data_IF_895320416777
#
_entry.id   IF_895320416777
#
_cell.length_a   1.000
_cell.length_b   1.000
_cell.length_c   1.000
_cell.angle_alpha   90.00
_cell.angle_beta   90.00
_cell.angle_gamma   90.00
#
_symmetry.space_group_name_H-M   'P 1'
#
loop_
_entity.id
_entity.type
_entity.pdbx_description
1 polymer ?
#
# COMPACT_ATOMS: atom_id res chain seq x y z
N UNK A 1 22.82 0.15 -5.58
CA UNK A 1 22.23 -1.30 -5.76
C UNK A 1 21.15 -1.62 -6.81
N UNK A 2 20.94 -3.12 -7.45
CA UNK A 2 20.17 -2.90 -7.90
C UNK A 2 19.01 -3.72 -7.32
N UNK A 3 17.72 -3.04 -7.84
CA UNK A 3 16.63 -3.42 -6.67
C UNK A 3 15.38 -3.79 -7.71
N UNK A 4 15.25 -4.91 -7.48
CA UNK A 4 13.55 -5.70 -8.02
C UNK A 4 12.59 -5.62 -6.92
N UNK A 5 11.66 -4.57 -7.67
CA UNK A 5 10.49 -3.69 -7.14
C UNK A 5 9.49 -4.92 -7.79
N UNK A 6 8.67 -5.55 -7.46
CA UNK A 6 7.08 -5.95 -7.56
C UNK A 6 6.13 -5.01 -7.69
N UNK A 7 4.84 -4.95 -8.40
CA UNK A 7 4.13 -4.07 -8.06
C UNK A 7 4.46 -2.45 -8.13
N UNK A 8 5.45 -2.11 -8.70
CA UNK A 8 6.11 -0.91 -9.28
C UNK A 8 5.17 -0.11 -10.31
N UNK A 9 3.96 -0.53 -10.57
CA UNK A 9 3.31 0.34 -11.41
C UNK A 9 2.20 0.64 -10.49
N UNK A 10 1.80 0.33 -9.49
CA UNK A 10 1.01 0.56 -8.59
C UNK A 10 0.61 1.65 -7.91
N UNK A 11 0.51 2.11 -7.13
CA UNK A 11 0.13 3.17 -6.41
C UNK A 11 1.31 3.04 -5.00
N UNK A 12 1.59 2.44 -4.35
CA UNK A 12 3.07 2.25 -3.49
C UNK A 12 4.05 1.94 -4.17
N UNK A 13 4.04 1.11 -4.89
CA UNK A 13 5.32 0.54 -5.79
C UNK A 13 5.73 1.43 -6.41
N UNK A 14 5.15 2.65 -7.32
CA UNK A 14 5.81 3.78 -8.09
C UNK A 14 5.90 4.60 -7.30
N UNK A 15 5.40 5.15 -6.10
CA UNK A 15 6.11 5.84 -5.22
C UNK A 15 7.12 5.66 -4.90
N UNK A 16 7.48 4.23 -4.82
CA UNK A 16 9.16 3.52 -4.05
C UNK A 16 9.99 3.98 -5.21
N UNK A 17 9.70 3.46 -6.44
CA UNK A 17 10.58 3.64 -7.83
C UNK A 17 10.69 5.13 -8.08
N UNK A 18 9.67 6.31 -8.16
CA UNK A 18 10.05 7.18 -8.04
C UNK A 18 11.48 7.90 -6.99
N UNK A 19 10.85 7.39 -5.63
CA UNK A 19 11.94 7.75 -4.70
C UNK A 19 13.31 7.09 -5.12
N UNK A 20 13.58 6.12 -5.31
CA UNK A 20 14.67 5.25 -5.35
C UNK A 20 15.78 6.07 -6.59
N UNK A 21 14.89 6.59 -7.82
CA UNK A 21 15.43 6.74 -9.14
C UNK A 21 15.41 8.23 -9.05
N UNK A 22 15.16 9.29 -8.29
CA UNK A 22 15.42 10.54 -8.02
C UNK A 22 15.98 10.70 -6.77
N UNK A 23 16.13 9.94 -5.73
CA UNK A 23 16.89 10.29 -4.78
C UNK A 23 18.43 9.55 -4.47
N UNK A 24 18.15 8.64 -5.29
CA UNK A 24 19.60 7.49 -4.60
C UNK A 24 20.57 7.21 -5.77
N UNK A 25 21.52 6.65 -5.85
CA UNK A 25 21.84 6.25 -7.22
C UNK A 25 21.84 4.70 -7.57
N UNK A 26 20.84 4.05 -6.90
CA UNK A 26 20.48 2.59 -7.27
C UNK A 26 19.50 2.88 -8.96
N UNK A 27 19.85 1.45 -8.66
CA UNK A 27 19.00 0.62 -10.16
C UNK A 27 17.41 0.05 -9.67
N UNK A 28 16.57 0.12 -10.54
CA UNK A 28 15.23 -0.60 -10.25
C UNK A 28 14.82 -1.11 -11.69
N UNK A 29 14.61 -2.58 -11.30
CA UNK A 29 13.59 -3.35 -12.40
C UNK A 29 12.56 -3.28 -11.75
N UNK A 30 11.35 -2.81 -12.36
CA UNK A 30 9.66 -2.73 -11.83
C UNK A 30 9.41 -3.91 -12.84
N UNK A 31 8.87 -4.92 -12.09
CA UNK A 31 8.51 -6.53 -12.74
C UNK A 31 6.66 -6.06 -11.71
N UNK A 32 5.75 -5.40 -13.42
CA UNK A 32 4.67 -5.78 -12.95
C UNK A 32 3.41 -6.25 -14.11
N UNK A 33 2.53 -6.76 -13.83
CA UNK A 33 1.59 -7.54 -14.82
C UNK A 33 0.58 -6.48 -15.34
N UNK A 34 0.67 -5.41 -14.59
CA UNK A 34 -0.13 -4.25 -15.32
C UNK A 34 -1.68 -4.96 -15.43
N UNK A 35 -2.30 -4.72 -14.21
CA UNK A 35 -4.05 -5.51 -13.67
C UNK A 35 -4.75 -3.81 -13.29
N UNK A 36 -5.75 -4.15 -13.42
CA UNK A 36 -6.40 -2.75 -12.91
C UNK A 36 -5.90 -1.26 -12.44
N UNK A 37 -5.09 -1.71 -11.27
CA UNK A 37 -4.48 -0.67 -10.71
C UNK A 37 -2.70 -0.29 -10.91
N UNK A 38 -2.31 -1.24 -12.00
CA UNK A 38 -1.22 -0.83 -12.73
C UNK A 38 -1.27 0.30 -13.52
N UNK A 39 -0.77 1.40 -14.16
CA UNK A 39 -0.34 2.66 -14.57
C UNK A 39 1.04 3.40 -14.66
N UNK A 40 1.63 2.75 -15.74
CA UNK A 40 2.91 3.09 -16.09
C UNK A 40 3.12 4.92 -15.86
N UNK A 41 2.01 5.25 -16.46
CA UNK A 41 1.65 7.09 -16.52
C UNK A 41 2.22 7.55 -15.15
N UNK A 42 2.08 6.75 -14.14
CA UNK A 42 2.88 6.98 -12.52
C UNK A 42 4.23 7.02 -12.37
N UNK A 43 5.35 6.76 -13.63
CA UNK A 43 6.30 6.58 -13.53
C UNK A 43 6.83 7.38 -14.71
N UNK A 44 6.14 7.99 -15.49
CA UNK A 44 6.61 9.04 -16.61
C UNK A 44 7.90 9.88 -16.56
N UNK A 45 8.04 10.22 -15.06
CA UNK A 45 9.06 11.48 -14.61
C UNK A 45 10.20 10.26 -14.72
N UNK A 46 10.23 9.25 -14.65
CA UNK A 46 11.31 7.89 -14.33
C UNK A 46 11.59 7.01 -15.59
N UNK A 47 10.65 6.88 -16.34
CA UNK A 47 10.91 5.92 -17.05
C UNK A 47 11.97 5.97 -18.25
N UNK A 48 12.49 7.59 -18.52
CA UNK A 48 13.49 7.34 -18.93
C UNK A 48 14.70 7.58 -19.03
N UNK A 49 14.88 7.42 -17.34
CA UNK A 49 15.77 6.80 -16.79
C UNK A 49 16.56 5.60 -17.50
N UNK A 50 18.20 5.94 -17.37
CA UNK A 50 19.40 4.61 -17.72
C UNK A 50 19.26 3.64 -16.06
N UNK A 51 18.58 3.69 -15.61
CA UNK A 51 18.29 2.99 -13.80
C UNK A 51 17.39 2.44 -13.90
N UNK A 52 16.25 2.77 -14.90
CA UNK A 52 14.83 2.33 -14.65
C UNK A 52 14.91 0.91 -15.83
N UNK A 53 14.00 -0.02 -15.94
CA UNK A 53 13.57 -1.08 -15.90
C UNK A 53 12.40 -1.64 -15.84
N UNK A 54 12.05 -1.98 -16.89
CA UNK A 54 10.38 -2.59 -16.69
C UNK A 54 10.14 -3.87 -17.38
N UNK A 55 9.62 -4.63 -16.71
CA UNK A 55 9.63 -6.01 -17.10
C UNK A 55 8.16 -6.50 -16.81
N UNK A 56 7.15 -6.43 -18.01
CA UNK A 56 5.93 -7.05 -17.97
C UNK A 56 5.76 -8.37 -17.69
N UNK A 57 5.64 -8.73 -16.54
CA UNK A 57 5.27 -10.14 -16.12
C UNK A 57 4.83 -10.00 -14.63
N UNK A 58 4.03 -11.78 -14.73
CA UNK A 58 3.11 -12.11 -13.29
C UNK A 58 4.09 -12.67 -12.68
N UNK A 59 3.93 -12.24 -11.11
CA UNK A 59 4.88 -13.28 -9.78
C UNK A 59 4.39 -14.55 -9.70
N UNK A 60 3.45 -15.23 -10.33
CA UNK A 60 2.93 -16.28 -10.46
C UNK A 60 3.28 -17.11 -11.89
N UNK A 61 4.24 -16.17 -12.16
CA UNK A 61 5.02 -17.20 -13.69
C UNK A 61 6.33 -17.50 -13.03
N UNK A 62 6.52 -18.90 -12.86
CA UNK A 62 8.09 -19.27 -12.22
C UNK A 62 8.76 -19.15 -13.50
N UNK A 63 8.46 -19.40 -14.60
CA UNK A 63 9.93 -19.33 -15.70
C UNK A 63 9.92 -17.82 -16.23
N UNK A 64 9.09 -16.61 -15.78
CA UNK A 64 9.44 -15.05 -15.71
C UNK A 64 10.18 -14.79 -14.78
N UNK A 65 9.73 -15.30 -13.56
CA UNK A 65 10.74 -15.11 -12.35
C UNK A 65 12.25 -15.28 -12.07
N UNK A 66 12.13 -16.51 -12.65
CA UNK A 66 13.67 -17.48 -12.87
C UNK A 66 14.69 -17.03 -14.19
N UNK A 67 13.76 -16.40 -15.13
CA UNK A 67 14.64 -15.62 -16.51
C UNK A 67 14.70 -14.29 -15.44
N UNK A 68 13.81 -13.22 -15.16
CA UNK A 68 13.96 -12.12 -14.60
C UNK A 68 15.50 -11.99 -13.49
N UNK A 69 15.20 -13.13 -12.46
CA UNK A 69 16.23 -13.02 -11.50
C UNK A 69 17.76 -13.25 -12.23
N UNK A 70 18.00 -14.58 -12.79
CA UNK A 70 19.21 -14.57 -14.14
C UNK A 70 19.12 -13.51 -14.76
N UNK A 71 18.83 -12.74 -15.14
CA UNK A 71 19.20 -11.66 -16.65
C UNK A 71 19.54 -10.45 -15.21
N UNK A 72 18.61 -10.09 -14.67
CA UNK A 72 18.97 -8.88 -13.75
C UNK A 72 20.08 -8.87 -12.54
N UNK A 73 20.46 -10.11 -12.01
CA UNK A 73 21.03 -10.45 -11.35
C UNK A 73 21.02 -9.35 -10.02
N UNK A 74 19.47 -8.97 -9.17
CA UNK A 74 19.24 -7.90 -7.99
C UNK A 74 19.97 -8.53 -6.98
N UNK A 75 20.53 -7.10 -6.04
CA UNK A 75 21.03 -6.93 -5.26
C UNK A 75 19.89 -6.70 -3.91
N UNK A 76 18.94 -6.65 -4.40
CA UNK A 76 17.63 -7.05 -3.30
C UNK A 76 16.31 -7.03 -3.63
N UNK A 77 15.36 -7.27 -3.56
CA UNK A 77 13.62 -7.57 -3.71
C UNK A 77 13.42 -6.97 -2.68
N UNK A 78 12.25 -5.83 -3.45
CA UNK A 78 11.05 -5.43 -2.32
C UNK A 78 9.49 -5.89 -3.02
N UNK A 79 8.89 -6.33 -2.26
CA UNK A 79 7.90 -7.22 -3.03
C UNK A 79 6.51 -6.38 -2.66
N UNK A 80 5.96 -5.68 -3.59
CA UNK A 80 5.04 -5.10 -3.06
C UNK A 80 3.60 -5.25 -3.99
N UNK A 81 3.94 -6.20 -5.24
CA UNK A 81 2.99 -6.90 -5.87
C UNK A 81 1.69 -7.48 -4.94
N UNK A 82 0.48 -6.83 -5.27
CA UNK A 82 -0.46 -7.78 -4.31
C UNK A 82 -2.03 -7.29 -4.90
N UNK A 83 -2.96 -8.28 -4.91
CA UNK A 83 -4.33 -7.81 -4.74
C UNK A 83 -4.58 -6.75 -3.69
N UNK A 84 -5.11 -5.97 -3.31
CA UNK A 84 -5.78 -5.13 -2.07
C UNK A 84 -6.82 -4.46 -1.94
N UNK A 85 -7.91 -4.37 -2.48
CA UNK A 85 -8.89 -3.76 -2.59
C UNK A 85 -10.18 -5.28 -1.37
N UNK A 86 -10.42 -4.50 -0.24
CA UNK A 86 -11.15 -5.34 0.47
C UNK A 86 -12.32 -5.93 -0.25
N UNK A 87 -13.42 -5.27 -1.08
CA UNK A 87 -14.53 -5.18 -1.73
C UNK A 87 -14.29 -5.95 -2.16
N UNK A 88 -13.30 -6.27 -3.48
CA UNK A 88 -13.37 -7.28 -4.11
C UNK A 88 -12.93 -8.22 -3.81
N UNK A 89 -11.88 -8.53 -2.40
CA UNK A 89 -12.03 -9.93 -2.03
C UNK A 89 -12.79 -10.69 -1.34
N UNK A 90 -13.57 -10.09 -1.28
CA UNK A 90 -15.11 -10.42 -0.32
C UNK A 90 -16.09 -11.04 -1.79
N UNK A 91 -15.80 -10.41 -2.84
CA UNK A 91 -16.15 -11.09 -3.94
C UNK A 91 -16.27 -11.95 -4.90
N UNK A 92 -14.63 -11.98 -4.91
CA UNK A 92 -13.78 -12.34 -5.66
C UNK A 92 -12.15 -13.19 -5.14
N UNK A 93 -12.30 -13.77 -3.84
CA UNK A 93 -11.26 -14.03 -3.13
C UNK A 93 -9.94 -14.83 -3.47
N UNK A 94 -10.11 -15.75 -4.80
CA UNK A 94 -9.61 -16.99 -5.86
C UNK A 94 -8.40 -15.77 -6.09
N UNK A 95 -8.62 -14.55 -6.84
CA UNK A 95 -7.39 -13.78 -7.37
C UNK A 95 -6.40 -13.53 -6.00
N UNK A 96 -6.61 -13.00 -4.99
CA UNK A 96 -6.26 -12.65 -3.65
C UNK A 96 -5.63 -13.86 -3.32
N UNK A 97 -5.87 -15.42 -3.23
CA UNK A 97 -5.23 -16.52 -3.10
C UNK A 97 -3.85 -16.54 -3.89
N UNK A 98 -4.38 -16.49 -5.11
CA UNK A 98 -3.11 -16.48 -6.08
C UNK A 98 -2.37 -15.72 -6.43
N UNK A 99 -2.18 -14.51 -6.53
CA UNK A 99 -1.62 -13.59 -6.36
C UNK A 99 -0.94 -13.23 -5.26
N UNK A 100 -1.21 -13.28 -3.95
CA UNK A 100 -1.03 -13.00 -2.78
C UNK A 100 -0.44 -13.66 -2.32
N UNK A 101 -0.60 -14.87 -2.20
CA UNK A 101 -0.14 -16.84 -1.68
C UNK A 101 0.22 -17.41 -2.58
N UNK A 102 0.28 -17.88 -3.67
CA UNK A 102 0.53 -18.35 -5.09
C UNK A 102 2.03 -17.65 -5.37
N UNK A 103 1.53 -16.21 -5.64
CA UNK A 103 2.47 -15.32 -6.51
C UNK A 103 3.74 -15.40 -5.58
N UNK A 104 3.38 -14.85 -4.08
CA UNK A 104 4.49 -14.71 -3.11
C UNK A 104 5.11 -16.31 -3.12
N UNK A 105 4.57 -16.87 -3.00
CA UNK A 105 5.40 -18.67 -3.00
C UNK A 105 6.52 -18.70 -4.20
N UNK A 106 5.84 -18.35 -5.62
CA UNK A 106 6.67 -18.24 -6.69
C UNK A 106 7.77 -17.02 -6.44
N UNK A 107 7.60 -16.13 -6.16
CA UNK A 107 9.02 -15.38 -5.76
C UNK A 107 9.54 -15.46 -5.14
N UNK A 108 9.17 -15.98 -4.21
CA UNK A 108 9.98 -16.42 -2.86
C UNK A 108 11.61 -17.90 -3.14
N UNK A 109 11.01 -19.05 -3.81
CA UNK A 109 11.50 -19.92 -4.65
C UNK A 109 12.41 -19.43 -5.85
N UNK A 110 11.79 -18.30 -6.95
CA UNK A 110 12.94 -17.39 -7.82
C UNK A 110 14.27 -17.12 -7.09
N UNK A 111 13.50 -16.23 -5.65
CA UNK A 111 14.86 -15.56 -5.33
C UNK A 111 15.73 -16.87 -4.18
N UNK A 112 15.29 -17.61 -3.59
CA UNK A 112 15.98 -19.00 -3.16
C UNK A 112 17.11 -19.36 -4.08
N UNK A 113 16.46 -19.84 -4.95
CA UNK A 113 16.98 -20.70 -5.97
C UNK A 113 18.28 -19.58 -6.42
N UNK A 114 18.08 -18.08 -6.58
CA UNK A 114 19.27 -17.12 -7.34
C UNK A 114 19.94 -17.00 -5.69
N UNK A 115 19.58 -16.41 -4.89
CA UNK A 115 20.14 -16.59 -3.93
C UNK A 115 21.15 -17.62 -3.30
N UNK A 116 20.70 -18.76 -3.35
CA UNK A 116 21.73 -20.35 -2.90
C UNK A 116 22.64 -20.03 -4.17
N UNK A 117 23.04 -19.45 -4.99
CA UNK A 117 23.90 -19.74 -6.12
C UNK A 117 24.82 -18.21 -5.99
N UNK A 118 24.55 -17.71 -5.30
CA UNK A 118 25.90 -16.64 -5.08
C UNK A 118 26.82 -16.80 -3.94
N UNK A 119 27.55 -15.99 -4.42
CA UNK A 119 28.59 -15.98 -3.24
C UNK A 119 28.64 -15.22 -2.25
N UNK A 120 29.76 -15.60 -1.17
CA UNK A 120 29.87 -15.22 0.05
C UNK A 120 29.17 -14.24 0.47
N UNK A 121 29.55 -13.23 -0.14
CA UNK A 121 29.63 -11.76 -0.02
C UNK A 121 28.13 -10.86 -0.49
N UNK A 122 27.99 -11.60 -1.53
CA UNK A 122 26.41 -10.95 -2.23
C UNK A 122 25.03 -11.85 -1.43
N UNK A 123 25.80 -13.28 -1.02
CA UNK A 123 24.40 -14.00 -0.03
C UNK A 123 23.97 -13.52 0.86
N UNK A 124 25.29 -12.46 1.84
CA UNK A 124 25.24 -11.68 3.21
C UNK A 124 24.42 -10.42 3.01
N UNK A 125 24.55 -9.65 1.54
CA UNK A 125 24.04 -8.27 1.58
C UNK A 125 22.90 -8.45 0.91
N UNK A 126 22.57 -9.64 0.27
CA UNK A 126 21.15 -9.81 -0.20
C UNK A 126 19.89 -9.86 0.73
N UNK A 127 18.63 -9.06 0.27
CA UNK A 127 17.63 -8.95 1.07
C UNK A 127 16.27 -8.81 0.19
N UNK A 128 15.42 -9.68 0.59
CA UNK A 128 14.35 -10.01 0.57
C UNK A 128 13.14 -8.93 1.49
N UNK A 129 12.91 -8.16 0.90
CA UNK A 129 11.89 -7.21 1.35
C UNK A 129 10.39 -7.58 1.03
N UNK A 130 9.04 -7.79 2.08
CA UNK A 130 8.06 -8.28 1.76
C UNK A 130 7.33 -6.86 2.67
N UNK A 131 6.19 -6.24 1.79
CA UNK A 131 5.59 -5.56 2.11
C UNK A 131 4.14 -6.21 2.42
N UNK A 132 3.41 -5.88 3.66
CA UNK A 132 2.58 -6.25 4.17
C UNK A 132 1.14 -5.20 4.66
N UNK A 133 0.49 -5.11 5.32
CA UNK A 133 -0.69 -4.32 6.23
C UNK A 133 -0.79 -4.61 7.24
N UNK A 134 -0.87 -3.71 7.83
CA UNK A 134 -1.89 -3.57 9.90
C UNK A 134 -2.69 -4.19 9.64
N UNK A 135 -3.84 -4.71 8.47
CA UNK A 135 -4.84 -5.47 8.93
C UNK A 135 -5.31 -6.64 8.81
N UNK A 136 -3.34 -6.98 8.62
CA UNK A 136 -3.29 -9.00 9.51
C UNK A 136 -3.12 -8.98 11.17
N UNK A 137 -3.13 -7.70 11.68
CA UNK A 137 -3.31 -7.91 12.78
C UNK A 137 -4.82 -7.85 13.68
N UNK A 138 -5.74 -8.04 12.60
CA UNK A 138 -7.00 -7.88 12.91
C UNK A 138 -7.72 -6.68 13.38
N UNK A 139 -8.40 -6.21 14.52
CA UNK A 139 -9.07 -5.23 14.56
C UNK A 139 -9.25 -4.89 16.15
N UNK A 140 -8.72 -3.15 16.17
CA UNK A 140 -8.60 -2.97 17.73
C UNK A 140 -9.93 -2.26 18.47
N UNK A 141 -10.08 -2.37 19.83
CA UNK A 141 -11.25 -1.68 20.64
C UNK A 141 -11.16 -0.34 20.55
N UNK A 142 -12.18 0.10 20.12
CA UNK A 142 -12.37 1.65 19.42
C UNK A 142 -12.99 2.51 20.75
N UNK A 143 -12.61 3.35 20.80
CA UNK A 143 -13.06 4.75 22.25
C UNK A 143 -14.53 4.24 22.47
N UNK A 144 -15.16 3.96 21.44
CA UNK A 144 -16.32 4.21 22.33
C UNK A 144 -16.68 3.10 23.18
N UNK A 145 -15.85 2.07 23.53
CA UNK A 145 -16.15 0.33 23.52
C UNK A 145 -15.19 0.50 25.09
N UNK A 146 -14.23 1.46 25.29
CA UNK A 146 -13.60 1.56 26.70
C UNK A 146 -14.02 2.56 27.45
N UNK A 147 -13.19 2.74 28.71
CA UNK A 147 -13.57 3.15 29.75
C UNK A 147 -12.31 4.24 29.43
N UNK A 148 -13.09 5.61 29.56
CA UNK A 148 -12.46 7.36 29.00
C UNK A 148 -10.94 7.18 29.84
N UNK A 149 -10.49 6.06 30.88
CA UNK A 149 -9.31 6.03 31.41
C UNK A 149 -8.37 5.54 31.05
N UNK A 150 -8.88 4.66 30.02
CA UNK A 150 -7.89 3.34 29.29
C UNK A 150 -7.16 3.70 28.17
N UNK A 151 -5.51 3.75 28.45
CA UNK A 151 -5.06 3.52 27.08
C UNK A 151 -5.17 2.79 26.12
N UNK A 152 -5.52 3.21 24.75
CA UNK A 152 -5.90 2.57 24.05
C UNK A 152 -5.01 1.73 23.26
N UNK A 153 -4.50 0.31 23.22
CA UNK A 153 -3.72 -0.37 22.39
C UNK A 153 -3.17 -0.11 20.66
N UNK A 154 -2.13 -0.42 20.94
CA UNK A 154 -1.93 -0.30 19.41
C UNK A 154 -0.97 -1.66 19.06
N UNK A 155 -1.37 -2.15 17.77
CA UNK A 155 -0.55 -3.04 16.87
C UNK A 155 0.78 -2.84 17.01
N UNK A 156 1.56 -3.88 17.57
CA UNK A 156 2.62 -4.18 17.54
C UNK A 156 3.88 -5.01 16.68
N UNK A 157 4.88 -5.24 16.64
CA UNK A 157 5.48 -5.65 15.32
C UNK A 157 5.24 -7.66 16.28
N UNK A 158 4.83 -7.83 17.68
CA UNK A 158 4.49 -9.02 18.53
C UNK A 158 3.13 -9.31 18.37
N UNK A 159 2.69 -8.59 18.33
CA UNK A 159 0.88 -8.49 18.13
C UNK A 159 0.40 -9.70 17.55
N UNK A 160 -0.22 -10.58 18.26
CA UNK A 160 -0.67 -11.96 17.40
C UNK A 160 -1.75 -11.47 15.95
N UNK A 161 -1.44 -11.94 14.66
CA UNK A 161 -2.37 -12.25 13.51
C UNK A 161 -3.75 -12.89 13.58
N UNK A 162 -4.92 -11.92 13.51
CA UNK A 162 -6.03 -12.25 13.72
C UNK A 162 -6.95 -11.47 11.88
N UNK A 163 -6.23 -11.95 11.11
CA UNK A 163 -7.33 -11.10 10.19
C UNK A 163 -8.84 -11.52 9.91
N UNK A 164 -9.21 -10.58 9.34
CA UNK A 164 -10.85 -10.04 9.54
C UNK A 164 -11.67 -10.33 7.95
N UNK A 165 -10.76 -10.37 6.95
CA UNK A 165 -11.22 -10.35 5.48
C UNK A 165 -10.20 -11.05 4.56
N UNK A 166 -10.54 -12.00 3.53
CA UNK A 166 -10.13 -12.42 2.49
C UNK A 166 -8.73 -11.90 2.38
N UNK A 167 -8.81 -10.70 1.85
CA UNK A 167 -7.67 -9.86 2.05
C UNK A 167 -6.41 -10.16 2.63
N UNK A 168 -6.86 -9.39 3.83
CA UNK A 168 -6.07 -9.69 5.38
C UNK A 168 -5.76 -10.94 5.50
N UNK A 169 -6.78 -12.05 5.20
CA UNK A 169 -5.94 -13.35 5.51
C UNK A 169 -5.09 -14.06 4.36
N UNK A 170 -4.98 -13.22 2.70
CA UNK A 170 -4.26 -13.60 2.02
C UNK A 170 -2.70 -12.89 2.71
N UNK A 171 -2.79 -11.83 3.01
CA UNK A 171 -1.66 -10.99 3.47
C UNK A 171 -0.61 -11.55 4.84
N UNK A 172 -1.87 -12.13 5.97
CA UNK A 172 -1.07 -13.00 6.81
C UNK A 172 -0.49 -13.92 6.77
N UNK A 173 -0.77 -14.55 5.42
CA UNK A 173 -0.97 -16.19 5.17
C UNK A 173 0.53 -15.49 4.16
N UNK A 174 1.08 -14.86 3.53
CA UNK A 174 2.03 -14.60 2.78
C UNK A 174 3.17 -13.74 3.66
N UNK A 175 3.13 -13.27 4.90
CA UNK A 175 4.20 -12.70 5.70
C UNK A 175 4.55 -14.19 6.24
N UNK A 176 3.67 -15.28 6.69
CA UNK A 176 4.08 -16.23 6.86
C UNK A 176 5.30 -17.29 6.25
N UNK A 177 4.59 -17.41 5.16
CA UNK A 177 5.39 -17.86 4.02
C UNK A 177 7.08 -17.22 4.33
N UNK A 178 6.94 -15.81 3.81
CA UNK A 178 8.43 -14.98 4.22
C UNK A 178 9.02 -15.27 5.43
N UNK A 179 8.41 -15.44 6.58
CA UNK A 179 8.85 -15.97 7.61
C UNK A 179 9.75 -17.16 7.67
N UNK A 180 8.86 -18.33 7.13
CA UNK A 180 9.13 -19.72 7.07
C UNK A 180 10.34 -20.09 6.40
N UNK A 181 10.11 -18.82 5.69
CA UNK A 181 11.47 -18.96 4.05
C UNK A 181 12.90 -18.52 4.61
N UNK A 182 12.65 -17.53 5.87
CA UNK A 182 13.91 -17.53 6.59
C UNK A 182 14.33 -18.40 7.90
N UNK A 183 13.86 -19.13 7.92
CA UNK A 183 13.50 -20.11 9.54
C UNK A 183 14.03 -20.72 8.63
N UNK A 184 13.58 -21.55 7.60
CA UNK A 184 13.92 -23.44 7.18
C UNK A 184 15.07 -22.59 5.91
N UNK A 185 15.29 -21.93 5.12
CA UNK A 185 15.86 -21.88 4.46
C UNK A 185 17.08 -21.20 4.41
N UNK A 186 17.04 -20.06 5.35
CA UNK A 186 18.07 -19.01 5.93
C UNK A 186 17.98 -17.61 4.93
N UNK A 187 16.76 -17.51 3.91
CA UNK A 187 16.66 -16.27 2.63
C UNK A 187 16.48 -15.40 3.89
N UNK A 188 17.44 -14.15 4.07
CA UNK A 188 17.54 -13.03 4.00
C UNK A 188 16.33 -12.53 3.64
N UNK A 189 15.15 -12.53 4.48
CA UNK A 189 14.03 -11.69 4.56
C UNK A 189 13.35 -10.56 5.44
N UNK A 190 12.65 -9.54 5.16
CA UNK A 190 12.49 -8.53 6.01
C UNK A 190 11.01 -8.43 5.70
N UNK A 191 10.45 -8.48 6.52
CA UNK A 191 8.90 -7.73 6.62
C UNK A 191 8.46 -6.80 7.55
N UNK A 192 7.62 -5.21 6.21
CA UNK A 192 6.99 -4.36 6.89
C UNK A 192 5.56 -3.93 6.78
N UNK A 193 4.81 -4.18 8.15
CA UNK A 193 3.36 -3.97 8.47
C UNK A 193 3.35 -2.33 8.20
N UNK A 194 2.27 -2.12 7.07
CA UNK A 194 2.03 -0.24 6.94
C UNK A 194 0.95 -0.35 7.21
N UNK A 195 0.34 1.38 7.92
CA UNK A 195 -0.97 1.60 7.94
C UNK A 195 -1.28 1.89 6.46
N UNK A 196 -2.11 2.79 7.02
CA UNK A 196 -3.37 2.66 5.32
C UNK A 196 -2.51 4.54 4.98
N UNK A 197 -2.01 3.79 3.95
CA UNK A 197 -1.43 5.08 2.39
C UNK A 197 -2.44 5.98 2.04
N UNK A 198 -2.20 6.90 1.95
CA UNK A 198 -2.48 8.09 1.07
C UNK A 198 -2.05 9.32 -0.03
N UNK A 199 -2.15 9.88 -0.93
CA UNK A 199 -1.31 10.90 -1.66
C UNK A 199 -1.15 10.68 -2.73
N UNK A 200 -0.46 10.97 -3.64
CA UNK A 200 -0.26 11.15 -5.35
C UNK A 200 -0.59 9.94 -6.34
N UNK A 201 -1.07 9.69 -6.97
CA UNK A 201 -1.29 8.59 -7.76
C UNK A 201 -2.03 7.07 -7.25
N UNK A 202 -2.71 7.43 -6.28
CA UNK A 202 -3.39 6.88 -5.75
C UNK A 202 -4.79 5.98 -6.61
N UNK A 203 -5.44 4.97 -6.46
CA UNK A 203 -6.40 5.17 -7.97
C UNK A 203 -7.80 5.15 -7.24
N UNK A 204 -8.57 5.67 -8.04
CA UNK A 204 -9.62 5.97 -7.43
C UNK A 204 -10.70 5.45 -6.84
N UNK A 205 -10.77 4.26 -6.87
CA UNK A 205 -11.47 3.31 -5.95
C UNK A 205 -11.46 3.24 -4.37
N UNK A 206 -10.25 3.87 -3.89
CA UNK A 206 -9.89 4.30 -2.49
C UNK A 206 -10.29 5.85 -1.61
N UNK A 207 -10.88 5.05 -0.96
CA UNK A 207 -11.44 6.40 0.05
C UNK A 207 -11.33 8.16 -0.52
N UNK A 208 -9.95 8.29 0.05
CA UNK A 208 -9.45 9.40 -0.57
C UNK A 208 -9.66 10.23 -1.48
N UNK A 209 -9.40 9.44 -3.04
CA UNK A 209 -9.31 9.82 -3.97
C UNK A 209 -10.76 9.61 -5.01
N UNK A 210 -11.70 8.95 -4.30
CA UNK A 210 -12.95 8.92 -4.54
C UNK A 210 -13.65 9.88 -3.81
N UNK A 211 -13.18 10.34 -2.70
CA UNK A 211 -14.04 11.65 -2.27
C UNK A 211 -13.64 13.22 -2.80
N UNK A 212 -12.05 13.31 -3.27
CA UNK A 212 -11.96 14.12 -3.81
C UNK A 212 -12.69 14.29 -5.21
N UNK A 213 -12.46 13.50 -5.98
CA UNK A 213 -13.11 13.10 -7.62
C UNK A 213 -14.35 13.03 -7.81
N UNK A 214 -15.04 12.18 -6.64
CA UNK A 214 -16.88 12.28 -6.20
C UNK A 214 -17.24 14.00 -6.10
N UNK A 215 -16.48 15.01 -5.52
CA UNK A 215 -16.82 16.28 -4.69
C UNK A 215 -16.63 17.21 -5.72
N UNK A 216 -15.72 16.96 -7.04
CA UNK A 216 -15.57 17.99 -7.51
C UNK A 216 -16.10 17.71 -9.19
N UNK A 217 -16.96 16.80 -9.10
CA UNK A 217 -18.61 16.08 -10.26
C UNK A 217 -19.36 16.29 -9.69
N UNK A 218 -19.25 16.82 -8.46
CA UNK A 218 -21.19 17.08 -8.13
C UNK A 218 -21.51 15.88 -7.30
N UNK A 219 -20.77 14.98 -7.37
CA UNK A 219 -21.46 13.16 -7.32
C UNK A 219 -21.51 12.97 -5.50
N UNK A 220 -22.43 12.07 -5.07
CA UNK A 220 -22.31 11.98 -3.86
C UNK A 220 -21.37 11.49 -3.16
N UNK A 221 -20.96 11.70 -1.72
CA UNK A 221 -19.52 11.45 -0.99
C UNK A 221 -20.21 9.80 -0.81
N UNK A 222 -19.82 8.84 -0.32
CA UNK A 222 -20.57 7.67 -0.01
C UNK A 222 -19.58 7.32 1.18
N UNK A 223 -20.58 7.43 2.61
CA UNK A 223 -19.53 7.16 3.74
C UNK A 223 -20.07 5.59 4.07
N UNK A 224 -19.39 4.64 4.42
CA UNK A 224 -20.01 3.59 5.49
C UNK A 224 -20.31 3.61 6.47
N UNK A 225 -21.83 2.88 7.12
CA UNK A 225 -21.90 3.17 8.35
C UNK A 225 -21.98 4.85 8.73
N UNK A 226 -21.67 4.71 9.97
CA UNK A 226 -21.71 5.95 10.13
C UNK A 226 -20.01 7.25 10.29
N UNK A 227 -19.42 6.36 9.35
CA UNK A 227 -18.17 6.70 9.53
C UNK A 227 -16.83 6.92 10.36
N UNK A 228 -17.65 6.24 11.41
CA UNK A 228 -16.53 6.15 12.61
C UNK A 228 -15.56 5.03 13.01
N UNK A 229 -15.33 4.50 11.68
CA UNK A 229 -14.06 3.71 12.36
C UNK A 229 -13.13 4.90 11.61
N UNK A 230 -11.88 3.74 12.51
CA UNK A 230 -10.68 5.17 12.27
C UNK A 230 -9.46 4.05 11.62
N UNK A 231 -8.72 4.96 11.35
CA UNK A 231 -7.60 4.41 10.35
C UNK A 231 -6.47 5.28 10.92
N UNK A 232 -5.27 4.33 10.92
CA UNK A 232 -3.81 5.47 10.99
C UNK A 232 -3.31 5.79 9.65
N UNK A 233 -2.82 7.37 9.44
CA UNK A 233 -3.30 7.69 7.72
C UNK A 233 -1.38 7.89 7.40
N UNK A 234 -0.79 7.48 6.43
CA UNK A 234 0.76 7.36 5.97
C UNK A 234 0.60 8.07 5.22
N UNK A 235 1.41 8.79 4.61
CA UNK A 235 1.52 9.98 3.38
C UNK A 235 2.70 8.74 2.56
N UNK A 236 2.36 8.37 1.26
CA UNK A 236 2.73 7.66 0.55
C UNK A 236 4.39 8.18 -0.04
N UNK A 237 4.80 9.25 0.21
CA UNK A 237 6.35 9.44 0.09
C UNK A 237 7.12 9.30 1.29
N UNK A 238 6.41 9.41 2.30
CA UNK A 238 7.26 8.86 3.66
C UNK A 238 7.44 7.13 3.43
N UNK A 239 6.31 6.66 3.14
CA UNK A 239 6.18 5.09 3.20
C UNK A 239 6.90 4.58 2.30
N UNK A 240 7.03 5.26 1.04
CA UNK A 240 8.54 5.07 0.21
C UNK A 240 9.74 5.41 1.03
N UNK A 241 9.93 5.99 1.49
CA UNK A 241 11.39 6.67 2.07
C UNK A 241 11.38 5.34 3.16
N UNK A 242 10.36 5.25 4.14
CA UNK A 242 10.39 4.02 4.89
C UNK A 242 10.75 2.75 4.55
N UNK A 243 10.26 2.57 3.48
CA UNK A 243 10.33 1.58 2.49
C UNK A 243 11.73 0.80 2.12
N UNK A 244 12.25 2.19 1.53
CA UNK A 244 13.78 2.01 1.02
C UNK A 244 14.62 1.65 1.80
N UNK A 245 14.38 2.67 3.35
CA UNK A 245 15.48 2.40 4.62
C UNK A 245 15.54 1.02 4.67
N UNK A 246 14.62 0.09 5.15
CA UNK A 246 14.60 -0.93 5.51
C UNK A 246 14.63 -2.35 4.63
N UNK A 247 14.98 -1.95 3.40
CA UNK A 247 15.77 -2.52 2.37
C UNK A 247 16.96 -2.57 2.40
N UNK A 248 17.67 -1.01 3.08
CA UNK A 248 18.99 -0.98 2.54
C UNK A 248 19.46 -1.44 3.93
N UNK A 249 18.85 -0.60 5.08
CA UNK A 249 19.74 -0.63 6.65
C UNK A 249 18.66 -1.83 7.46
N UNK A 250 17.65 -2.43 7.15
CA UNK A 250 17.04 -3.20 7.72
C UNK A 250 17.62 -4.41 8.23
N UNK A 251 16.81 -5.28 9.75
CA UNK A 251 17.88 -6.38 9.85
C UNK A 251 17.20 -7.37 9.71
N UNK A 252 17.83 -8.28 8.76
CA UNK A 252 17.19 -9.68 7.87
C UNK A 252 16.89 -10.87 9.36
N UNK A 253 15.55 -11.05 9.01
CA UNK A 253 14.25 -11.85 9.90
C UNK A 253 13.63 -11.03 10.97
N UNK A 254 13.88 -9.09 10.74
CA UNK A 254 12.79 -8.22 11.93
C UNK A 254 12.05 -8.13 10.74
N UNK A 255 10.90 -7.87 11.65
CA UNK A 255 9.56 -6.87 11.10
C UNK A 255 9.60 -5.56 12.07
N UNK A 256 9.37 -4.71 10.65
CA UNK A 256 9.13 -3.27 10.98
C UNK A 256 7.88 -3.07 10.91
N UNK A 257 6.75 -2.31 11.86
CA UNK A 257 5.96 -1.59 11.79
C UNK A 257 5.97 -0.31 11.05
N UNK A 258 5.50 0.31 9.98
CA UNK A 258 5.44 1.72 9.92
C UNK A 258 4.27 2.14 9.66
N UNK A 259 4.29 3.61 10.19
CA UNK A 259 2.89 4.28 10.54
C UNK A 259 2.85 5.78 10.21
N UNK A 260 1.61 6.43 10.25
CA UNK A 260 1.95 7.50 10.39
C UNK A 260 1.63 8.83 11.65
N UNK A 261 1.48 7.51 12.74
CA UNK A 261 0.76 8.42 13.68
C UNK A 261 -0.22 9.26 13.75
N UNK A 262 -1.38 9.18 12.80
CA UNK A 262 -2.25 10.08 12.54
C UNK A 262 -3.67 9.43 12.22
N UNK A 263 -3.91 8.86 13.69
CA UNK A 263 -5.53 8.25 13.59
C UNK A 263 -6.44 9.31 13.32
N UNK A 264 -7.45 8.70 12.51
CA UNK A 264 -8.22 10.21 11.84
C UNK A 264 -10.06 9.32 11.79
N UNK A 265 -11.19 9.34 12.03
CA UNK A 265 -12.52 8.65 11.72
C UNK A 265 -12.63 8.99 10.23
N UNK A 266 -13.09 7.90 9.49
CA UNK A 266 -13.20 8.33 7.71
C UNK A 266 -14.27 9.69 7.54
N UNK A 267 -15.21 10.04 8.46
CA UNK A 267 -16.03 10.88 8.86
C UNK A 267 -15.44 12.13 8.62
N UNK A 268 -14.25 12.15 9.42
CA UNK A 268 -13.11 13.48 9.60
C UNK A 268 -12.40 13.75 8.63
N UNK A 269 -12.34 12.32 7.63
CA UNK A 269 -11.48 12.87 6.68
C UNK A 269 -12.06 13.27 4.95
N UNK A 270 -13.11 12.93 5.15
CA UNK A 270 -14.00 13.45 4.34
C UNK A 270 -14.20 14.74 4.37
N UNK A 271 -14.71 14.94 6.09
CA UNK A 271 -14.75 16.60 6.33
C UNK A 271 -13.54 17.38 5.69
N UNK A 272 -12.69 16.83 6.12
CA UNK A 272 -11.08 17.66 6.02
C UNK A 272 -11.09 18.52 4.78
N UNK A 273 -11.08 16.90 3.16
CA UNK A 273 -10.96 17.24 2.07
C UNK A 273 -12.19 18.16 1.41
N UNK A 274 -13.57 17.97 2.45
CA UNK A 274 -14.39 18.83 1.67
C UNK A 274 -14.33 20.35 2.00
N UNK A 275 -14.02 20.53 2.84
CA UNK A 275 -13.40 22.16 3.71
C UNK A 275 -11.74 22.55 3.26
N UNK A 276 -11.01 21.59 2.42
CA UNK A 276 -10.18 22.06 1.48
C UNK A 276 -10.31 22.57 0.32
N UNK A 277 -11.16 21.75 -0.54
CA UNK A 277 -12.04 22.03 -1.57
C UNK A 277 -12.77 23.31 -1.52
N UNK A 278 -13.37 23.43 -0.28
CA UNK A 278 -14.02 24.92 -0.42
C UNK A 278 -13.61 25.91 -0.21
N UNK A 279 -12.02 25.65 0.38
CA UNK A 279 -11.22 26.92 0.29
C UNK A 279 -10.24 26.99 -0.81
N UNK A 280 -9.97 25.58 -2.03
CA UNK A 280 -8.94 26.18 -3.15
C UNK A 280 -9.93 26.33 -4.47
N UNK A 281 -11.41 25.42 -4.48
CA UNK A 281 -12.38 25.82 -5.36
C UNK A 281 -13.45 25.84 -4.96
N UNK A 282 -13.95 27.18 -4.19
CA UNK A 282 -15.34 27.22 -3.87
C UNK A 282 -15.96 27.23 -5.00
N UNK A 283 -17.30 26.84 -4.94
CA UNK A 283 -18.96 26.73 -5.18
C UNK A 283 -19.58 27.60 -4.48
N UNK A 284 -20.86 27.62 -4.81
CA UNK A 284 -22.28 28.48 -4.26
C UNK A 284 -22.81 27.36 -2.80
N UNK A 285 -22.36 25.92 -3.08
CA UNK A 285 -22.65 25.07 -1.99
C UNK A 285 -21.71 24.32 -1.19
N UNK A 286 -21.56 24.05 -0.34
CA UNK A 286 -20.45 23.34 0.50
C UNK A 286 -20.20 22.20 -0.08
N UNK A 287 -18.97 21.55 -0.60
CA UNK A 287 -19.00 19.67 -1.10
C UNK A 287 -19.33 19.11 -0.07
N UNK A 288 -19.22 19.49 1.61
CA UNK A 288 -20.38 18.47 2.93
C UNK A 288 -21.19 18.41 2.24
N UNK A 289 -22.21 18.95 1.70
CA UNK A 289 -23.52 18.75 1.16
C UNK A 289 -23.85 17.57 0.35
N UNK A 290 -22.48 17.02 -0.55
CA UNK A 290 -22.68 15.72 -1.05
C UNK A 290 -22.63 14.80 -0.53
N UNK A 291 -21.78 14.59 1.07
CA UNK A 291 -22.17 13.56 1.82
C UNK A 291 -23.37 13.29 1.93
N UNK A 292 -23.10 11.58 2.01
CA UNK A 292 -24.38 10.71 1.84
C UNK A 292 -23.72 9.16 2.40
N UNK A 293 -24.34 8.76 3.40
CA UNK A 293 -24.33 7.54 4.19
C UNK A 293 -24.89 6.33 3.76
N UNK A 294 -24.17 5.19 3.91
CA UNK A 294 -24.62 3.94 2.96
C UNK A 294 -24.64 3.32 3.82
N UNK A 295 -25.14 1.99 3.63
CA UNK A 295 -25.00 0.61 4.69
C UNK A 295 -23.39 0.28 4.50
N UNK A 296 -23.28 0.08 5.91
CA UNK A 296 -21.79 -0.48 6.54
C UNK A 296 -21.70 -2.02 5.40
N UNK A 297 -20.24 -2.43 5.37
CA UNK A 297 -19.85 -3.63 4.44
C UNK A 297 -20.19 -4.68 5.64
N UNK A 298 -19.62 -6.07 5.49
CA UNK A 298 -19.48 -7.15 6.33
C UNK A 298 -18.20 -7.11 6.79
N UNK A 299 -17.84 -7.52 7.99
CA UNK A 299 -16.24 -7.38 8.47
C UNK A 299 -15.42 -6.47 8.70
N UNK A 300 -16.27 -5.06 8.75
CA UNK A 300 -15.72 -3.95 8.74
C UNK A 300 -15.40 -3.69 10.15
N UNK A 301 -13.84 -3.84 10.33
CA UNK A 301 -12.50 -3.47 11.48
C UNK A 301 -13.36 -2.10 11.55
N UNK A 302 -12.81 -1.65 12.67
CA UNK A 302 -13.27 -0.68 13.58
C UNK A 302 -12.36 -0.09 13.94
N UNK A 303 -10.92 -0.06 14.27
CA UNK A 303 -9.85 0.83 14.21
C UNK A 303 -8.80 -0.30 14.46
N UNK A 304 -7.56 1.06 13.36
CA UNK A 304 -6.40 0.44 13.59
C UNK A 304 -5.46 1.34 13.57
N UNK A 305 -4.34 1.05 14.25
CA UNK A 305 -3.31 1.69 15.07
C UNK A 305 -2.35 1.13 15.07
N UNK A 306 -1.17 1.42 14.49
CA UNK A 306 0.27 0.97 15.02
C UNK A 306 0.95 1.56 15.61
N UNK A 307 2.17 0.92 16.52
CA UNK A 307 3.59 1.44 16.47
C UNK A 307 4.14 1.15 15.78
N UNK A 308 4.74 2.47 15.29
CA UNK A 308 5.78 2.37 14.53
C UNK A 308 7.25 3.03 15.47
N UNK A 309 7.35 2.38 16.52
CA UNK A 309 8.63 3.20 17.32
C UNK A 309 9.56 2.43 16.73
N UNK A 310 9.59 1.59 16.82
CA UNK A 310 10.57 -0.06 15.97
C UNK A 310 11.45 0.72 15.15
N UNK A 311 10.65 0.97 14.10
CA UNK A 311 11.39 1.80 12.81
C UNK A 311 12.09 3.02 13.10
N UNK A 312 11.69 4.36 14.18
CA UNK A 312 12.47 5.09 14.54
C UNK A 312 13.45 4.83 15.34
N UNK A 313 13.37 3.93 16.37
CA UNK A 313 14.57 3.39 16.89
C UNK A 313 16.09 2.55 16.41
N UNK A 314 15.62 1.99 15.66
CA UNK A 314 16.28 0.94 14.64
C UNK A 314 17.05 1.62 14.04
N UNK A 315 16.05 2.36 12.55
CA UNK A 315 16.43 2.65 11.48
C UNK A 315 16.78 4.24 11.77
N UNK A 316 15.82 5.11 12.32
CA UNK A 316 16.14 6.77 12.56
C UNK A 316 15.25 7.26 11.67
N UNK A 317 14.32 6.42 11.01
CA UNK A 317 13.26 6.60 10.17
C UNK A 317 11.69 7.31 11.16
N UNK A 318 11.41 8.57 10.63
CA UNK A 318 10.15 9.46 11.10
C UNK A 318 9.27 9.82 9.93
N UNK A 319 8.48 9.82 9.98
CA UNK A 319 7.03 10.53 9.12
C UNK A 319 7.82 12.00 9.24
N UNK A 320 7.49 12.41 7.90
CA UNK A 320 7.96 14.04 7.52
C UNK A 320 6.21 14.77 7.66
N UNK A 321 5.43 14.45 7.04
CA UNK A 321 3.98 14.53 7.03
C UNK A 321 3.25 14.26 7.80
N UNK A 322 2.39 15.11 8.23
CA UNK A 322 1.25 15.46 9.22
C UNK A 322 0.11 14.84 8.21
N UNK A 323 -1.13 14.80 8.85
CA UNK A 323 -1.96 14.53 8.28
C UNK A 323 -2.77 15.64 7.71
N UNK A 324 -2.42 16.85 8.06
CA UNK A 324 -2.74 18.10 7.40
C UNK A 324 -2.39 18.31 6.55
N UNK A 325 -0.78 18.28 6.10
CA UNK A 325 0.09 19.07 5.42
C UNK A 325 0.11 18.04 4.14
N UNK A 326 0.03 16.32 4.39
CA UNK A 326 -0.42 15.36 3.26
C UNK A 326 -1.83 15.51 2.31
N UNK A 327 -2.41 15.90 3.44
CA UNK A 327 -3.47 15.44 2.28
C UNK A 327 -4.28 16.97 1.56
N UNK A 328 -3.37 18.12 2.52
CA UNK A 328 -3.52 18.84 1.27
C UNK A 328 -3.10 18.93 -0.13
N UNK A 329 -1.50 18.71 0.27
CA UNK A 329 -0.68 18.00 -1.22
C UNK A 329 -1.22 17.52 -1.69
N UNK A 330 -1.91 16.37 -1.10
CA UNK A 330 -3.02 15.29 -1.72
C UNK A 330 -3.93 15.67 -2.95
N UNK A 331 -4.72 17.32 -2.36
CA UNK A 331 -5.62 17.31 -2.77
C UNK A 331 -5.42 18.18 -4.11
N UNK A 332 -4.48 18.97 -4.01
CA UNK A 332 -3.83 20.12 -4.84
C UNK A 332 -3.20 18.92 -5.80
N UNK A 333 -2.54 18.05 -5.47
CA UNK A 333 -2.18 16.88 -6.59
C UNK A 333 -3.49 16.39 -7.63
N UNK A 334 -4.52 15.87 -6.93
CA UNK A 334 -5.79 15.73 -7.79
C UNK A 334 -5.71 16.88 -8.80
N UNK A 335 -5.82 17.72 -8.39
CA UNK A 335 -6.60 19.55 -8.75
C UNK A 335 -5.66 19.54 -10.32
N UNK A 336 -3.96 19.19 -10.45
CA UNK A 336 -3.15 19.60 -10.92
C UNK A 336 -2.97 18.96 -12.18
N UNK A 337 -3.34 17.47 -11.52
CA UNK A 337 -2.97 16.43 -12.71
C UNK A 337 -4.63 15.44 -13.09
N UNK A 338 -5.48 16.51 -13.38
CA UNK A 338 -6.36 15.70 -14.17
C UNK A 338 -6.30 15.00 -15.56
N UNK A 339 -5.29 15.19 -16.14
CA UNK A 339 -5.06 14.17 -17.26
C UNK A 339 -4.88 12.60 -16.95
N UNK A 340 -3.89 12.22 -15.92
CA UNK A 340 -3.71 11.35 -15.42
C UNK A 340 -5.08 10.52 -14.63
N UNK A 341 -5.71 11.47 -13.87
CA UNK A 341 -7.38 11.47 -13.68
C UNK A 341 -7.95 10.48 -14.61
N UNK A 342 -7.91 11.17 -15.92
CA UNK A 342 -9.13 10.78 -16.50
C UNK A 342 -8.72 9.45 -17.58
N UNK A 343 -7.36 9.86 -17.74
CA UNK A 343 -6.79 8.29 -17.82
C UNK A 343 -7.21 7.22 -17.14
N UNK A 344 -6.85 6.96 -15.57
CA UNK A 344 -7.19 6.42 -14.59
C UNK A 344 -8.29 6.21 -14.84
N UNK A 345 -9.69 6.79 -15.05
CA UNK A 345 -11.02 6.66 -14.96
C UNK A 345 -11.68 5.95 -15.93
N UNK A 346 -11.12 5.81 -17.26
CA UNK A 346 -11.13 5.06 -18.67
C UNK A 346 -11.07 3.49 -18.69
N UNK A 347 -12.50 2.71 -19.05
CA UNK A 347 -12.39 1.44 -18.91
C UNK A 347 -12.70 1.08 -17.76
N UNK A 348 -11.86 -0.24 -16.55
CA UNK A 348 -12.11 -1.38 -16.20
C UNK A 348 -12.74 -0.68 -14.55
N UNK A 349 -12.84 0.86 -14.61
CA UNK A 349 -12.46 1.32 -13.25
C UNK A 349 -14.33 1.57 -13.21
N UNK A 350 -14.77 2.32 -14.32
CA UNK A 350 -16.12 2.50 -14.18
C UNK A 350 -17.22 1.43 -13.96
N UNK A 351 -17.08 0.11 -14.55
CA UNK A 351 -17.30 -0.89 -14.24
C UNK A 351 -17.83 -1.71 -12.36
N UNK A 352 -16.64 -1.20 -11.81
CA UNK A 352 -15.91 -1.20 -10.98
C UNK A 352 -17.16 -0.44 -9.90
N UNK A 353 -17.14 0.73 -9.94
CA UNK A 353 -17.64 2.15 -9.32
C UNK A 353 -19.33 1.23 -10.06
N UNK A 354 -20.12 1.21 -10.65
CA UNK A 354 -21.56 0.97 -10.93
C UNK A 354 -21.64 -0.60 -9.99
N UNK A 355 -21.11 -1.64 -9.87
CA UNK A 355 -21.04 -2.48 -8.84
C UNK A 355 -21.21 -2.29 -7.20
N UNK A 356 -19.80 -1.65 -6.88
CA UNK A 356 -19.56 -0.89 -5.96
C UNK A 356 -20.61 0.09 -4.73
N UNK A 357 -21.04 0.87 -5.84
CA UNK A 357 -21.81 1.80 -4.85
C UNK A 357 -23.11 2.67 -5.70
N UNK A 358 -23.19 2.30 -6.86
CA UNK A 358 -24.71 2.74 -7.81
C UNK A 358 -25.79 0.96 -6.70
N UNK A 359 -25.36 -0.21 -6.51
CA UNK A 359 -26.13 -1.72 -6.11
C UNK A 359 -26.21 -1.28 -4.61
N UNK A 360 -25.89 -0.21 -3.70
CA UNK A 360 -26.22 -0.04 -2.35
C UNK A 360 -26.92 0.55 -1.48
N UNK A 361 -28.13 1.31 -2.85
CA UNK A 361 -28.62 2.13 -2.12
C UNK A 361 -29.96 1.49 -1.75
#
# INVERSE_FOLDING_TARGET
MKILVTGGAGFIGSAVVRHIINNTQDSVVNVDKLTYAGNLESLADVSDSERYIFEHADICDAAAMARIFAQHQPDAVMHLAAESHVDRSITGPAAFIETNIVGTYVLLEAARNYWSALDSDKKNSFRFHHISTDEVYGDLPHPDEVNNTEELPLFTETTAYAPSSPYSASKASSDHLVRAWKRTYGLPTIVTNCSNNYGPYHFPEKLIPLVILNALEGKALPIYGKGDQIRDWLYVEDHARALYTVVTEGKAGETYNIGGHNEKKNIDVVLTICDLLDEIVPKEKSYREQITYVADRPGHDRRYAIDAEKIGRALGWKPQETFESGIRKTVEWYLSNTKWVDNVKSGAYQSWIEQNYEGRQ
#
